data_IF_096311546043
#
_entry.id   IF_096311546043
#
_cell.length_a   1.000
_cell.length_b   1.000
_cell.length_c   1.000
_cell.angle_alpha   90.00
_cell.angle_beta   90.00
_cell.angle_gamma   90.00
#
_symmetry.space_group_name_H-M   'P 1'
#
loop_
_entity.id
_entity.type
_entity.pdbx_description
1 polymer ?
#
# COMPACT_ATOMS: atom_id res chain seq x y z
N UNK A 1 -35.98 21.27 60.31
CA UNK A 1 -36.94 22.14 59.47
C UNK A 1 -38.48 22.20 59.13
N UNK A 2 -39.07 23.30 59.55
CA UNK A 2 -40.63 23.24 59.84
C UNK A 2 -40.95 23.26 58.22
N UNK A 3 -41.63 21.90 57.96
CA UNK A 3 -41.99 21.80 56.63
C UNK A 3 -43.40 21.73 56.62
N UNK A 4 -44.26 22.69 57.59
CA UNK A 4 -45.37 22.83 57.93
C UNK A 4 -46.24 23.81 56.61
N UNK A 5 -45.56 24.39 55.53
CA UNK A 5 -46.06 25.24 54.90
C UNK A 5 -45.99 24.36 53.09
N UNK A 6 -45.17 23.21 53.16
CA UNK A 6 -45.02 22.41 52.02
C UNK A 6 -46.30 21.45 51.72
N UNK A 7 -46.56 21.66 50.50
CA UNK A 7 -47.81 21.19 49.59
C UNK A 7 -47.90 19.56 50.42
N UNK A 8 -48.82 19.12 50.38
CA UNK A 8 -49.06 17.45 51.67
C UNK A 8 -48.10 16.36 50.93
N UNK A 9 -48.62 16.18 49.29
CA UNK A 9 -47.46 15.53 48.62
C UNK A 9 -45.87 15.56 48.82
N UNK A 10 -45.23 16.77 49.31
CA UNK A 10 -43.82 16.79 49.37
C UNK A 10 -43.78 16.28 51.16
N UNK A 11 -44.32 16.98 51.64
CA UNK A 11 -44.11 16.72 53.42
C UNK A 11 -44.58 15.05 53.53
N UNK A 12 -45.91 14.25 53.11
CA UNK A 12 -45.86 12.94 52.87
C UNK A 12 -44.07 12.61 52.59
N UNK A 13 -43.96 12.49 51.36
CA UNK A 13 -42.16 12.35 51.14
C UNK A 13 -40.95 12.41 51.87
N UNK A 14 -41.09 13.54 52.60
CA UNK A 14 -40.33 14.06 53.95
C UNK A 14 -40.17 13.35 55.55
N UNK A 15 -41.55 12.55 55.39
CA UNK A 15 -41.91 11.90 57.00
C UNK A 15 -40.87 10.79 57.22
N UNK A 16 -40.01 9.81 56.54
CA UNK A 16 -39.04 9.03 56.99
C UNK A 16 -38.00 9.90 56.91
N UNK A 17 -37.52 11.36 56.83
CA UNK A 17 -36.52 12.21 57.12
C UNK A 17 -36.92 12.73 58.82
N UNK A 18 -38.20 13.02 59.01
CA UNK A 18 -38.33 13.76 59.97
C UNK A 18 -38.72 12.49 61.09
N UNK A 19 -39.52 11.45 61.29
CA UNK A 19 -39.58 10.41 61.91
C UNK A 19 -38.57 9.32 60.69
N UNK A 20 -37.46 8.89 61.24
CA UNK A 20 -36.63 8.10 60.98
C UNK A 20 -36.94 7.09 62.16
N UNK A 21 -37.34 5.65 60.92
CA UNK A 21 -37.69 4.28 61.85
C UNK A 21 -36.69 4.14 62.75
N UNK A 22 -37.00 3.62 64.08
CA UNK A 22 -36.08 3.71 65.27
C UNK A 22 -35.19 2.28 64.93
N UNK A 23 -35.35 1.40 64.27
CA UNK A 23 -34.68 0.07 63.53
C UNK A 23 -33.89 0.48 62.30
N UNK A 24 -33.91 1.73 61.25
CA UNK A 24 -33.90 1.72 60.15
C UNK A 24 -31.58 2.55 60.04
N UNK A 25 -31.02 1.45 60.80
CA UNK A 25 -29.68 1.54 60.70
C UNK A 25 -29.37 2.03 59.13
N UNK A 26 -28.93 3.89 58.94
CA UNK A 26 -28.81 4.00 57.75
C UNK A 26 -27.30 3.74 57.68
N UNK A 27 -26.40 3.43 56.51
CA UNK A 27 -25.58 2.72 56.69
C UNK A 27 -24.34 4.09 56.93
N UNK A 28 -23.57 3.72 57.85
CA UNK A 28 -22.32 4.79 58.00
C UNK A 28 -21.93 4.58 57.17
N UNK A 29 -21.67 5.75 55.80
CA UNK A 29 -20.69 5.58 54.46
C UNK A 29 -19.30 5.98 55.60
N UNK A 30 -19.10 6.58 56.85
CA UNK A 30 -17.47 7.01 57.25
C UNK A 30 -16.98 5.68 57.89
N UNK A 31 -18.08 4.65 58.47
CA UNK A 31 -17.54 3.01 58.92
C UNK A 31 -17.22 2.48 57.48
N UNK A 32 -18.23 2.67 56.62
CA UNK A 32 -17.89 1.32 55.29
C UNK A 32 -16.94 2.22 54.84
N UNK A 33 -16.22 3.23 55.00
CA UNK A 33 -15.05 3.97 54.13
C UNK A 33 -13.77 2.98 54.61
N UNK A 34 -13.52 2.96 55.87
CA UNK A 34 -12.53 2.42 57.02
C UNK A 34 -12.72 0.70 56.98
N UNK A 35 -13.57 0.02 56.07
CA UNK A 35 -13.58 -1.11 56.19
C UNK A 35 -12.96 -1.42 55.37
N UNK A 36 -12.51 -0.71 53.52
CA UNK A 36 -12.14 -0.81 52.87
C UNK A 36 -10.73 -1.29 53.06
N UNK A 37 -10.33 -2.42 52.22
CA UNK A 37 -8.65 -2.92 52.03
C UNK A 37 -8.30 -2.17 51.80
N UNK A 38 -8.27 -1.25 50.87
CA UNK A 38 -6.93 -0.44 50.47
C UNK A 38 -6.83 1.16 51.40
N UNK A 39 -7.89 1.21 52.28
CA UNK A 39 -7.30 2.18 53.51
C UNK A 39 -6.89 1.49 54.50
N UNK A 40 -7.42 -0.06 54.77
CA UNK A 40 -6.61 -0.83 55.72
C UNK A 40 -4.81 -1.26 55.37
N UNK A 41 -4.56 -1.24 54.10
CA UNK A 41 -3.05 -1.69 53.72
C UNK A 41 -2.16 0.04 53.91
N UNK A 42 -3.42 1.19 53.51
CA UNK A 42 -2.69 2.05 53.80
C UNK A 42 -2.24 2.62 55.08
N UNK A 43 -3.50 2.56 56.17
CA UNK A 43 -3.22 2.61 57.78
C UNK A 43 -1.85 2.06 58.43
N UNK A 44 -1.86 0.62 57.75
CA UNK A 44 -0.72 -0.24 57.91
C UNK A 44 0.58 0.15 57.49
N UNK A 45 0.50 0.58 56.45
CA UNK A 45 2.06 1.12 55.44
C UNK A 45 2.55 2.87 56.63
N UNK A 46 1.38 3.72 57.46
CA UNK A 46 2.06 4.93 58.00
C UNK A 46 1.99 4.60 59.17
N UNK A 47 1.50 3.72 60.05
CA UNK A 47 1.23 3.63 61.64
C UNK A 47 2.10 1.89 61.82
N UNK A 48 2.42 1.31 60.97
CA UNK A 48 3.08 -0.13 61.10
C UNK A 48 1.91 -0.73 62.00
N UNK A 49 2.70 -1.50 62.70
CA UNK A 49 1.95 -2.98 63.98
C UNK A 49 0.93 -1.48 65.08
N UNK A 50 1.46 -0.55 65.14
CA UNK A 50 0.48 0.06 65.98
C UNK A 50 -0.83 0.73 65.81
N UNK A 51 -0.76 0.38 64.17
CA UNK A 51 -2.40 0.08 63.49
C UNK A 51 -3.35 -0.96 63.77
N UNK A 52 -2.66 -1.72 64.55
CA UNK A 52 -3.54 -3.01 65.23
C UNK A 52 -4.81 -4.08 64.00
N UNK A 53 -4.24 -3.43 62.45
CA UNK A 53 -4.40 -4.38 61.48
C UNK A 53 -3.46 -5.64 61.20
N UNK A 54 -4.18 -7.02 60.55
CA UNK A 54 -3.65 -8.07 60.75
C UNK A 54 -2.76 -8.07 59.45
N UNK A 55 -1.61 -8.16 58.93
CA UNK A 55 -0.51 -7.87 57.95
C UNK A 55 -1.16 -9.02 57.13
N UNK A 56 -1.29 -10.05 57.52
CA UNK A 56 -2.15 -10.87 56.06
C UNK A 56 -3.12 -10.10 55.23
N UNK A 57 -3.69 -9.24 55.32
CA UNK A 57 -5.01 -8.26 54.71
C UNK A 57 -3.69 -7.81 53.45
N UNK A 58 -2.47 -7.62 53.68
CA UNK A 58 -1.60 -6.93 52.93
C UNK A 58 -1.18 -7.28 51.38
N UNK A 59 -1.23 -8.84 51.71
CA UNK A 59 -1.19 -9.90 50.23
C UNK A 59 -2.92 -10.09 49.61
N UNK A 60 -2.89 -10.11 48.03
CA UNK A 60 -3.93 -10.44 47.94
C UNK A 60 -4.58 -11.75 48.42
N UNK A 61 -6.04 -11.66 48.47
CA UNK A 61 -6.80 -12.88 48.59
C UNK A 61 -6.43 -13.87 47.59
N UNK A 62 -7.18 -15.24 47.93
CA UNK A 62 -6.68 -16.73 47.01
C UNK A 62 -7.45 -16.07 45.39
N UNK A 63 -8.96 -15.18 45.66
CA UNK A 63 -9.57 -15.07 44.54
C UNK A 63 -9.19 -14.09 43.96
N UNK A 64 -8.56 -12.96 44.29
CA UNK A 64 -7.55 -11.73 43.68
C UNK A 64 -6.31 -12.35 43.24
N UNK A 65 -5.93 -13.36 44.10
CA UNK A 65 -4.23 -13.89 42.75
C UNK A 65 -4.50 -14.76 42.33
N UNK A 66 -6.25 -15.53 42.08
CA UNK A 66 -6.39 -16.21 40.50
C UNK A 66 -6.45 -15.31 39.56
N UNK A 67 -7.34 -13.92 39.92
CA UNK A 67 -7.29 -13.06 39.17
C UNK A 67 -6.38 -12.16 38.40
N UNK A 68 -5.35 -12.03 38.77
CA UNK A 68 -3.70 -11.73 38.50
C UNK A 68 -3.22 -12.93 37.66
N UNK A 69 -3.06 -13.87 38.44
CA UNK A 69 -2.34 -15.33 37.82
C UNK A 69 -2.78 -15.04 36.25
N UNK A 70 -4.22 -15.52 35.76
CA UNK A 70 -5.03 -15.36 34.59
C UNK A 70 -4.86 -14.39 34.00
N UNK A 71 -4.62 -13.16 34.63
CA UNK A 71 -4.33 -11.63 33.84
C UNK A 71 -3.07 -11.60 33.10
N UNK A 72 -2.28 -12.28 34.32
CA UNK A 72 -0.34 -12.41 33.84
C UNK A 72 -0.09 -13.46 32.69
N UNK A 73 -0.99 -14.52 31.95
CA UNK A 73 -1.26 -15.53 31.78
C UNK A 73 -1.69 -15.19 30.05
N UNK A 74 -2.43 -14.13 29.98
CA UNK A 74 -2.95 -14.09 29.44
C UNK A 74 -2.90 -12.80 28.36
N UNK A 75 -2.33 -11.63 29.26
CA UNK A 75 -1.44 -10.54 28.45
C UNK A 75 -0.23 -10.17 28.73
N UNK A 76 0.71 -11.33 29.67
CA UNK A 76 1.91 -11.18 29.47
C UNK A 76 2.78 -12.59 29.41
N UNK A 77 3.18 -12.38 27.88
CA UNK A 77 3.36 -13.92 27.36
C UNK A 77 4.75 -14.07 27.76
N UNK A 78 5.68 -15.54 28.12
CA UNK A 78 6.69 -16.07 28.45
C UNK A 78 7.85 -15.60 27.76
N UNK A 79 8.51 -14.88 28.37
CA UNK A 79 9.74 -14.24 28.18
C UNK A 79 10.87 -15.38 26.42
N UNK A 80 10.22 -16.42 26.56
CA UNK A 80 10.56 -17.64 25.29
C UNK A 80 9.75 -17.36 24.25
N UNK A 81 8.73 -17.16 25.10
CA UNK A 81 7.87 -17.03 23.94
C UNK A 81 7.88 -15.73 22.90
N UNK A 82 8.47 -14.80 23.57
CA UNK A 82 8.56 -13.25 22.87
C UNK A 82 10.02 -13.80 22.47
N UNK A 83 11.32 -14.46 22.61
CA UNK A 83 12.04 -14.71 21.90
C UNK A 83 11.89 -15.36 20.49
N UNK A 84 10.94 -16.22 20.67
CA UNK A 84 10.94 -17.17 19.82
C UNK A 84 9.65 -16.54 18.57
N UNK A 85 8.73 -16.00 18.97
CA UNK A 85 7.95 -15.22 17.95
C UNK A 85 8.90 -14.09 17.48
N UNK A 86 10.13 -13.53 18.26
CA UNK A 86 11.03 -12.68 17.21
C UNK A 86 11.80 -13.51 16.65
N UNK A 87 12.32 -14.33 16.57
CA UNK A 87 12.94 -15.42 15.94
C UNK A 87 12.33 -15.86 14.36
N UNK A 88 11.46 -15.94 14.61
CA UNK A 88 10.32 -15.97 13.61
C UNK A 88 10.02 -15.11 12.78
N UNK A 89 9.80 -14.01 12.85
CA UNK A 89 9.61 -12.83 12.64
C UNK A 89 10.84 -11.97 11.72
N UNK A 90 12.07 -12.61 12.08
CA UNK A 90 13.92 -11.96 11.45
C UNK A 90 13.99 -13.59 10.62
N UNK A 91 13.29 -14.48 10.45
CA UNK A 91 12.87 -15.63 9.93
C UNK A 91 12.71 -15.21 8.38
N UNK A 92 11.40 -14.45 8.75
CA UNK A 92 10.25 -14.49 7.26
C UNK A 92 10.96 -12.89 6.66
N UNK A 93 11.18 -11.87 7.44
CA UNK A 93 11.87 -11.02 6.70
C UNK A 93 13.39 -11.42 6.27
N UNK A 94 14.31 -12.18 6.62
CA UNK A 94 15.54 -12.70 5.56
C UNK A 94 15.07 -13.44 4.39
N UNK A 95 13.55 -14.22 4.41
CA UNK A 95 13.57 -14.94 3.41
C UNK A 95 12.43 -13.89 2.53
N UNK A 96 12.09 -12.92 3.01
CA UNK A 96 11.56 -11.89 1.85
C UNK A 96 12.55 -11.51 1.38
N UNK A 97 13.56 -10.40 1.75
CA UNK A 97 14.79 -10.21 1.49
C UNK A 97 15.48 -11.19 0.46
N UNK A 98 15.96 -11.97 0.76
CA UNK A 98 16.31 -13.21 -0.16
C UNK A 98 15.49 -13.65 -1.43
N UNK A 99 14.58 -13.67 -1.29
CA UNK A 99 13.20 -13.37 -2.51
C UNK A 99 13.40 -12.52 -3.55
N UNK A 100 13.52 -11.15 -3.17
CA UNK A 100 13.33 -9.98 -3.82
C UNK A 100 14.78 -10.04 -4.14
N UNK A 101 15.81 -10.24 -3.42
CA UNK A 101 17.06 -9.83 -4.20
C UNK A 101 17.65 -10.97 -5.17
N UNK A 102 16.97 -12.23 -5.26
CA UNK A 102 16.75 -13.32 -5.96
C UNK A 102 16.26 -12.67 -7.14
N UNK A 103 14.69 -12.02 -7.54
CA UNK A 103 14.17 -11.55 -7.88
C UNK A 103 14.59 -10.30 -9.15
N UNK A 104 15.80 -9.29 -8.12
CA UNK A 104 16.44 -8.71 -8.92
C UNK A 104 17.84 -8.90 -9.64
N UNK A 105 18.32 -9.76 -8.73
CA UNK A 105 19.22 -11.12 -9.87
C UNK A 105 18.97 -11.17 -11.58
N UNK A 106 17.47 -11.91 -11.36
CA UNK A 106 17.08 -12.16 -12.19
C UNK A 106 16.69 -11.61 -13.48
N UNK A 107 16.25 -10.35 -12.98
CA UNK A 107 16.16 -9.45 -14.08
C UNK A 107 17.28 -8.59 -14.07
N UNK A 108 18.34 -8.49 -13.64
CA UNK A 108 19.86 -7.71 -13.65
C UNK A 108 20.21 -8.75 -15.13
N UNK A 109 19.93 -10.13 -14.77
CA UNK A 109 20.66 -10.70 -15.79
C UNK A 109 20.27 -10.61 -17.21
N UNK A 110 19.13 -10.44 -17.31
CA UNK A 110 18.44 -9.72 -18.77
C UNK A 110 18.78 -8.39 -18.69
N UNK A 111 18.68 -7.72 -17.84
CA UNK A 111 19.11 -6.22 -18.52
C UNK A 111 19.87 -5.54 -19.67
N UNK A 112 21.16 -6.84 -19.72
CA UNK A 112 22.37 -6.19 -21.05
C UNK A 112 21.47 -6.87 -22.43
N UNK A 113 20.54 -7.40 -22.48
CA UNK A 113 19.73 -8.34 -23.50
C UNK A 113 18.72 -6.82 -23.95
N UNK A 114 17.98 -6.36 -22.85
CA UNK A 114 17.27 -5.15 -23.25
C UNK A 114 17.43 -3.62 -23.36
N UNK A 115 18.83 -3.62 -22.87
CA UNK A 115 19.92 -2.51 -23.39
C UNK A 115 20.52 -2.83 -25.10
N UNK A 116 20.82 -3.72 -25.05
CA UNK A 116 20.99 -3.87 -26.74
C UNK A 116 20.07 -4.40 -27.52
N UNK A 117 18.44 -4.52 -27.30
CA UNK A 117 17.69 -3.92 -28.21
C UNK A 117 17.15 -2.55 -28.27
N UNK A 118 17.24 -2.16 -27.05
CA UNK A 118 17.14 -0.45 -27.11
C UNK A 118 17.76 0.45 -27.98
N UNK A 119 18.75 0.12 -27.74
CA UNK A 119 20.38 0.35 -28.41
C UNK A 119 19.98 0.30 -30.17
N UNK A 120 19.53 -0.97 -29.98
CA UNK A 120 19.37 -1.16 -31.76
C UNK A 120 17.81 -0.41 -32.13
N UNK A 121 17.14 -0.73 -30.87
CA UNK A 121 15.72 0.17 -31.67
C UNK A 121 15.99 1.90 -31.90
N UNK A 122 16.82 2.63 -31.17
CA UNK A 122 17.20 3.70 -31.51
C UNK A 122 18.30 4.15 -32.69
N UNK A 123 19.06 3.28 -33.34
CA UNK A 123 19.77 3.07 -34.48
C UNK A 123 19.09 2.94 -35.21
N UNK A 124 17.91 2.56 -35.15
CA UNK A 124 16.96 1.76 -36.61
C UNK A 124 16.19 3.12 -36.65
N UNK A 125 16.09 3.97 -35.65
CA UNK A 125 15.01 5.13 -36.03
C UNK A 125 16.14 5.73 -36.18
N UNK A 126 16.43 6.56 -35.84
CA UNK A 126 18.17 7.42 -36.11
C UNK A 126 18.26 6.84 -38.09
N UNK A 127 18.22 5.90 -38.21
CA UNK A 127 18.38 5.47 -39.89
C UNK A 127 16.98 5.89 -40.52
N UNK A 128 15.90 5.32 -39.96
CA UNK A 128 14.86 6.08 -40.70
C UNK A 128 14.71 7.22 -40.51
N UNK A 129 14.97 8.01 -39.88
CA UNK A 129 14.80 9.62 -39.69
C UNK A 129 15.62 10.55 -40.73
N UNK A 130 16.74 9.61 -40.95
CA UNK A 130 17.80 10.05 -42.02
C UNK A 130 17.37 9.95 -43.49
N UNK A 131 17.15 8.62 -43.48
CA UNK A 131 16.52 8.04 -44.55
C UNK A 131 15.33 9.05 -45.01
N UNK A 132 14.17 9.19 -44.50
CA UNK A 132 13.37 9.95 -44.52
C UNK A 132 13.84 11.40 -44.96
N UNK A 133 14.79 12.06 -44.35
CA UNK A 133 15.19 13.52 -44.69
C UNK A 133 15.67 13.32 -45.74
N UNK A 134 16.66 12.57 -46.22
CA UNK A 134 17.67 12.29 -47.31
C UNK A 134 16.26 12.08 -48.17
N UNK A 135 15.51 11.16 -48.52
CA UNK A 135 14.05 11.10 -49.85
C UNK A 135 13.62 11.98 -49.29
N UNK A 136 13.18 13.05 -48.23
CA UNK A 136 12.57 14.52 -48.19
C UNK A 136 13.50 15.23 -49.13
N UNK A 137 14.93 15.72 -49.04
CA UNK A 137 15.59 16.36 -49.31
C UNK A 137 15.47 16.51 -51.01
N UNK A 138 15.82 15.11 -51.47
CA UNK A 138 15.47 14.44 -53.21
C UNK A 138 14.42 15.12 -54.04
N UNK A 139 13.06 15.03 -53.32
CA UNK A 139 11.92 15.09 -53.78
C UNK A 139 12.00 17.01 -53.65
N UNK A 140 12.50 17.41 -52.67
CA UNK A 140 12.64 18.77 -52.61
C UNK A 140 13.53 19.15 -54.01
N UNK A 141 14.63 18.70 -54.86
CA UNK A 141 15.36 19.36 -55.36
C UNK A 141 14.92 19.09 -56.65
N UNK A 142 13.99 17.77 -56.69
CA UNK A 142 13.50 17.29 -57.96
C UNK A 142 12.72 18.46 -58.18
N UNK A 143 11.99 18.94 -57.66
CA UNK A 143 10.57 19.68 -57.50
C UNK A 143 11.23 21.19 -57.72
N UNK A 144 12.69 21.32 -57.18
CA UNK A 144 13.48 22.36 -57.56
C UNK A 144 13.72 22.88 -59.21
N UNK A 145 14.34 21.91 -59.64
CA UNK A 145 14.36 21.23 -61.10
C UNK A 145 13.28 21.51 -61.94
N UNK A 146 12.07 21.02 -61.54
CA UNK A 146 10.75 21.08 -62.59
C UNK A 146 10.18 22.40 -62.47
N UNK A 147 10.28 23.15 -61.21
CA UNK A 147 9.49 24.63 -61.37
C UNK A 147 10.75 25.63 -61.43
N UNK A 148 12.05 25.51 -61.55
CA UNK A 148 13.12 26.32 -60.95
C UNK A 148 13.07 27.55 -60.63
N UNK A 149 12.88 27.21 -59.51
CA UNK A 149 12.80 28.19 -58.04
C UNK A 149 12.47 27.71 -56.45
N UNK A 150 12.80 27.82 -55.45
CA UNK A 150 12.73 27.09 -54.22
C UNK A 150 11.51 26.93 -53.90
N UNK A 151 10.80 26.07 -53.71
CA UNK A 151 9.55 25.77 -52.98
C UNK A 151 9.04 25.29 -51.78
N UNK A 152 8.32 25.96 -51.20
CA UNK A 152 7.84 25.25 -49.62
C UNK A 152 7.27 23.87 -49.79
N UNK A 153 7.85 23.50 -48.74
CA UNK A 153 7.43 21.89 -48.86
C UNK A 153 5.80 21.59 -48.10
N UNK A 154 5.09 22.88 -48.13
CA UNK A 154 3.67 23.30 -47.97
C UNK A 154 2.81 23.46 -49.10
N UNK A 155 3.35 23.98 -49.80
CA UNK A 155 2.46 24.52 -51.05
C UNK A 155 1.86 23.42 -52.02
N UNK A 156 0.68 23.29 -51.95
CA UNK A 156 -0.03 22.72 -53.09
C UNK A 156 0.60 22.15 -54.16
N UNK A 157 1.37 23.31 -54.96
CA UNK A 157 2.32 22.43 -56.49
C UNK A 157 3.39 21.20 -55.55
N UNK A 158 3.67 21.26 -54.71
CA UNK A 158 4.57 20.31 -54.07
C UNK A 158 4.12 19.33 -53.97
N UNK A 159 2.17 18.96 -53.59
CA UNK A 159 1.64 17.78 -53.18
C UNK A 159 1.44 17.10 -54.44
N UNK A 160 0.97 18.05 -55.59
CA UNK A 160 1.00 17.32 -57.01
C UNK A 160 1.80 16.33 -57.23
N UNK A 161 3.01 16.78 -57.43
CA UNK A 161 4.46 16.41 -57.62
C UNK A 161 4.66 15.27 -56.90
N UNK A 162 4.53 15.06 -55.75
CA UNK A 162 4.61 14.12 -55.11
C UNK A 162 3.59 13.06 -55.14
N UNK A 163 2.16 13.51 -55.32
CA UNK A 163 1.84 12.63 -55.59
C UNK A 163 1.69 11.63 -57.00
N UNK A 164 2.09 12.30 -58.21
CA UNK A 164 2.71 12.28 -59.19
C UNK A 164 3.80 10.87 -59.23
N UNK A 165 4.78 11.46 -58.46
CA UNK A 165 5.71 10.38 -57.84
C UNK A 165 5.38 8.99 -57.23
N UNK A 166 4.71 8.97 -56.43
CA UNK A 166 3.96 8.00 -55.44
C UNK A 166 3.47 6.54 -56.55
N UNK A 167 2.42 7.80 -57.86
CA UNK A 167 2.05 6.78 -58.52
C UNK A 167 2.89 5.72 -59.23
N UNK A 168 4.08 7.16 -59.78
CA UNK A 168 5.07 6.11 -60.81
C UNK A 168 5.75 5.09 -60.01
N UNK A 169 6.09 5.41 -58.65
CA UNK A 169 6.40 4.47 -57.60
C UNK A 169 5.40 2.25 -57.35
N UNK A 170 4.40 3.38 -57.45
CA UNK A 170 3.21 2.29 -57.55
C UNK A 170 3.03 1.86 -58.29
N UNK A 171 3.11 2.03 -59.45
CA UNK A 171 2.96 1.59 -60.81
C UNK A 171 4.17 0.67 -61.36
N UNK A 172 5.68 1.23 -61.05
CA UNK A 172 7.17 -0.08 -61.12
C UNK A 172 7.04 -1.02 -60.35
N UNK A 173 6.37 -0.78 -58.44
CA UNK A 173 6.36 -1.90 -57.86
C UNK A 173 5.21 -3.10 -58.19
N UNK A 174 4.64 -2.38 -58.96
CA UNK A 174 3.18 -3.56 -59.42
C UNK A 174 4.33 -4.68 -60.40
N UNK A 175 4.79 -3.50 -61.26
CA UNK A 175 5.34 -3.87 -62.17
C UNK A 175 6.46 -5.24 -62.12
N UNK A 176 7.60 -4.79 -60.74
CA UNK A 176 8.25 -5.33 -60.39
C UNK A 176 7.78 -6.82 -59.97
N UNK A 177 6.65 -6.58 -58.80
CA UNK A 177 5.86 -7.57 -58.44
C UNK A 177 5.17 -8.80 -59.63
N UNK A 178 4.99 -8.29 -60.41
CA UNK A 178 4.53 -9.56 -61.38
C UNK A 178 5.58 -9.91 -62.52
N UNK A 179 6.68 -9.34 -62.77
CA UNK A 179 8.11 -9.95 -62.82
C UNK A 179 8.51 -10.87 -62.26
N UNK A 180 8.85 -10.58 -60.69
CA UNK A 180 9.31 -12.16 -59.83
C UNK A 180 8.00 -13.02 -59.68
N UNK A 181 6.61 -12.33 -59.70
CA UNK A 181 6.18 -13.65 -59.79
C UNK A 181 6.23 -14.90 -60.93
N UNK A 182 6.73 -14.17 -61.92
CA UNK A 182 6.96 -15.13 -63.17
C UNK A 182 7.94 -15.33 -63.30
N UNK A 183 9.21 -15.08 -62.88
CA UNK A 183 10.23 -15.54 -62.71
C UNK A 183 10.28 -16.55 -61.73
N UNK A 184 9.63 -16.88 -60.47
CA UNK A 184 9.29 -17.45 -59.42
C UNK A 184 8.64 -18.88 -59.94
N UNK A 185 7.31 -18.35 -61.16
CA UNK A 185 6.66 -19.70 -61.73
C UNK A 185 7.62 -20.47 -62.70
N UNK A 186 8.71 -19.69 -63.24
CA UNK A 186 9.58 -19.81 -64.73
C UNK A 186 10.65 -21.14 -64.16
N UNK A 187 11.02 -20.80 -62.81
CA UNK A 187 11.73 -21.47 -61.72
C UNK A 187 11.32 -23.05 -61.36
N UNK A 188 9.68 -22.75 -60.62
CA UNK A 188 9.54 -24.36 -60.56
C UNK A 188 9.37 -24.91 -61.56
N UNK A 189 8.77 -24.54 -62.75
CA UNK A 189 8.90 -25.52 -63.70
C UNK A 189 9.93 -25.65 -64.78
N UNK A 190 11.00 -25.81 -64.78
CA UNK A 190 12.22 -26.03 -65.16
C UNK A 190 13.40 -26.98 -64.43
N UNK A 191 12.92 -27.61 -64.04
CA UNK A 191 13.78 -28.52 -63.04
C UNK A 191 13.50 -29.85 -64.56
N UNK A 192 14.12 -30.39 -65.13
CA UNK A 192 14.29 -31.64 -66.17
C UNK A 192 14.83 -32.47 -65.27
N UNK A 193 14.37 -33.88 -65.86
CA UNK A 193 15.04 -35.01 -65.15
C UNK A 193 16.25 -35.27 -65.72
#
# INVERSE_FOLDING_TARGET
MNVSRMPKRYRDRMLHVLTPDPNEVKPDYITAMYQKPALKKLLYAWYGKKSGINPGILWPSVEELKDIIEFEKEWEPSLQDMLAKLREERELEMKEIKEKEKLVESRLAKMPQYIKEYRARLKKAEEQELQLKKKRQVLLDEARDYFGYQIDPNDPRFEQIKLAKEEEEKKMMKKKKKEEKLSNVAKFTGSPH
#
